data_IF_251069967302
#
_entry.id   IF_251069967302
#
_cell.length_a   1.000
_cell.length_b   1.000
_cell.length_c   1.000
_cell.angle_alpha   90.00
_cell.angle_beta   90.00
_cell.angle_gamma   90.00
#
_symmetry.space_group_name_H-M   'P 1'
#
loop_
_entity.id
_entity.type
_entity.pdbx_description
1 polymer ?
#
# COMPACT_ATOMS: atom_id res chain seq x y z
N UNK A 12 -9.10 -5.12 -0.64
CA UNK A 12 -10.42 -4.56 -0.38
C UNK A 12 -10.30 -3.27 0.42
N UNK A 13 -9.59 -3.35 1.54
CA UNK A 13 -9.38 -2.18 2.40
C UNK A 13 -8.08 -1.46 2.06
N UNK A 14 -7.24 -2.13 1.27
CA UNK A 14 -5.96 -1.55 0.88
C UNK A 14 -5.97 -1.09 -0.58
N UNK A 15 -5.23 -0.03 -0.85
CA UNK A 15 -5.12 0.51 -2.19
C UNK A 15 -3.65 0.70 -2.52
N UNK A 16 -3.13 -0.08 -3.47
CA UNK A 16 -1.72 -0.01 -3.82
C UNK A 16 -1.44 0.77 -5.10
N UNK A 17 -0.31 1.48 -5.09
CA UNK A 17 0.14 2.28 -6.22
C UNK A 17 1.67 2.38 -6.22
N UNK A 18 2.26 2.61 -7.38
CA UNK A 18 3.71 2.74 -7.50
C UNK A 18 4.28 3.72 -6.48
N UNK A 19 5.56 3.55 -6.17
CA UNK A 19 6.24 4.39 -5.21
C UNK A 19 7.76 4.14 -5.24
N UNK A 20 8.55 4.92 -4.47
CA UNK A 20 10.01 4.78 -4.41
C UNK A 20 10.50 3.35 -4.62
N UNK A 21 11.72 3.23 -5.16
CA UNK A 21 12.33 1.94 -5.44
C UNK A 21 11.69 1.29 -6.66
N UNK A 22 10.66 1.93 -7.19
CA UNK A 22 9.97 1.41 -8.36
C UNK A 22 9.12 0.22 -8.04
N UNK A 23 8.35 0.32 -6.99
CA UNK A 23 7.46 -0.75 -6.56
C UNK A 23 6.16 -0.16 -6.06
N UNK A 24 5.14 -0.99 -5.91
CA UNK A 24 3.84 -0.52 -5.46
C UNK A 24 3.57 -0.89 -4.01
N UNK A 25 3.15 0.11 -3.23
CA UNK A 25 2.86 -0.09 -1.82
C UNK A 25 1.35 -0.14 -1.62
N UNK A 26 0.91 -0.84 -0.58
CA UNK A 26 -0.51 -0.94 -0.31
C UNK A 26 -0.87 -0.01 0.85
N UNK A 27 -1.79 0.91 0.57
CA UNK A 27 -2.23 1.86 1.57
C UNK A 27 -3.60 1.50 2.10
N UNK A 28 -3.63 1.04 3.35
CA UNK A 28 -4.88 0.68 3.99
C UNK A 28 -5.66 1.94 4.25
N UNK A 29 -6.73 2.15 3.49
CA UNK A 29 -7.57 3.35 3.61
C UNK A 29 -8.10 3.54 5.03
N UNK A 30 -8.75 2.51 5.57
CA UNK A 30 -9.31 2.58 6.91
C UNK A 30 -8.23 2.67 7.97
N UNK A 31 -7.41 1.63 8.05
CA UNK A 31 -6.33 1.56 9.02
C UNK A 31 -5.32 2.69 8.84
N UNK A 32 -5.05 3.04 7.58
CA UNK A 32 -4.10 4.09 7.22
C UNK A 32 -2.72 3.51 7.30
N UNK A 33 -2.58 2.35 6.69
CA UNK A 33 -1.31 1.65 6.70
C UNK A 33 -0.73 1.53 5.29
N UNK A 34 0.25 2.36 5.01
CA UNK A 34 0.92 2.37 3.72
C UNK A 34 2.29 1.69 3.81
N UNK A 35 2.41 0.50 3.24
CA UNK A 35 3.66 -0.24 3.29
C UNK A 35 3.66 -1.40 2.28
N UNK A 36 4.81 -2.02 2.07
CA UNK A 36 4.90 -3.14 1.14
C UNK A 36 4.86 -4.45 1.93
N UNK A 37 3.69 -5.10 1.94
CA UNK A 37 3.52 -6.34 2.68
C UNK A 37 2.21 -7.02 2.29
N UNK A 38 2.07 -8.29 2.65
CA UNK A 38 0.88 -9.05 2.37
C UNK A 38 -0.32 -8.48 3.13
N UNK A 39 -1.25 -7.80 2.43
CA UNK A 39 -2.43 -7.20 3.06
C UNK A 39 -3.53 -8.22 3.33
#
# INVERSE_FOLDING_TARGET
GSRRASVGSAKSMWTEHKSPDGRTYYYNTETKQSTWEKPDD
#
